data_IF_841258324628
#
_entry.id   IF_841258324628
#
_cell.length_a   1.000
_cell.length_b   1.000
_cell.length_c   1.000
_cell.angle_alpha   90.00
_cell.angle_beta   90.00
_cell.angle_gamma   90.00
#
_symmetry.space_group_name_H-M   'P 1'
#
loop_
_entity.id
_entity.type
_entity.pdbx_description
1 polymer ?
#
# COMPACT_ATOMS: atom_id res chain seq x y z
N UNK A 1 10.53 -9.85 -9.85
CA UNK A 1 11.26 -10.59 -9.73
C UNK A 1 9.58 -11.57 -9.43
N UNK A 2 9.59 -12.85 -8.81
CA UNK A 2 7.99 -13.33 -8.77
C UNK A 2 7.53 -12.48 -7.16
N UNK A 3 6.27 -11.87 -6.89
CA UNK A 3 5.93 -11.87 -5.46
C UNK A 3 6.38 -12.56 -4.49
N UNK A 4 6.27 -12.56 -3.60
CA UNK A 4 6.55 -13.09 -2.67
C UNK A 4 4.85 -14.07 -2.09
N UNK A 5 5.11 -15.23 -1.70
CA UNK A 5 3.79 -15.96 -1.17
C UNK A 5 3.07 -15.27 -0.38
N UNK A 6 1.66 -15.14 -0.50
CA UNK A 6 1.28 -13.82 0.35
C UNK A 6 0.74 -14.75 1.92
N UNK A 7 0.90 -14.29 2.44
CA UNK A 7 0.95 -14.91 4.29
C UNK A 7 -0.83 -15.13 4.34
N UNK A 8 -0.75 -15.99 5.50
CA UNK A 8 -1.80 -17.41 6.00
C UNK A 8 -3.31 -15.87 5.83
N UNK A 9 -4.22 -16.23 4.96
CA UNK A 9 -5.34 -15.19 4.68
C UNK A 9 -5.32 -14.15 3.88
N UNK A 10 -3.76 -13.65 3.57
CA UNK A 10 -3.80 -12.51 2.54
C UNK A 10 -4.00 -13.29 0.99
N UNK A 11 -4.84 -12.60 0.33
CA UNK A 11 -5.12 -12.28 -0.73
C UNK A 11 -3.78 -11.51 -2.02
N UNK A 12 -3.30 -12.16 -2.51
CA UNK A 12 -2.72 -11.12 -3.64
C UNK A 12 -3.27 -10.54 -4.54
N UNK A 13 -2.91 -9.35 -4.81
CA UNK A 13 -3.38 -8.49 -5.91
C UNK A 13 -3.02 -8.85 -6.97
N UNK A 14 -3.69 -9.81 -8.12
CA UNK A 14 -3.02 -10.09 -9.02
C UNK A 14 -3.53 -8.86 -10.23
N UNK A 15 -2.98 -8.47 -11.36
CA UNK A 15 -3.18 -7.34 -12.09
C UNK A 15 -3.09 -5.88 -11.39
N UNK A 16 -1.50 -5.41 -10.95
CA UNK A 16 -1.52 -4.01 -10.24
C UNK A 16 -1.04 -3.30 -11.23
N UNK A 17 -0.99 -3.67 -12.21
CA UNK A 17 -0.82 -3.09 -13.74
C UNK A 17 -2.51 -2.27 -14.32
N UNK A 18 -3.24 -2.77 -13.60
CA UNK A 18 -4.89 -2.10 -14.11
C UNK A 18 -5.46 -1.93 -12.71
N UNK A 19 -4.86 -1.93 -11.35
CA UNK A 19 -5.71 -1.77 -9.97
C UNK A 19 -4.93 -0.02 -10.00
N UNK A 20 -5.39 0.54 -10.72
CA UNK A 20 -5.00 2.22 -10.19
C UNK A 20 -5.44 2.91 -8.95
N UNK A 21 -5.71 2.34 -8.34
CA UNK A 21 -6.37 2.19 -6.59
C UNK A 21 -5.80 1.83 -6.05
N UNK A 22 -4.47 1.16 -6.64
CA UNK A 22 -3.51 0.23 -5.41
C UNK A 22 -2.06 1.48 -6.41
N UNK A 23 -1.98 1.91 -7.04
CA UNK A 23 -1.38 3.06 -7.34
C UNK A 23 -1.42 4.18 -7.04
N UNK A 24 -2.42 4.26 -6.64
CA UNK A 24 -2.69 6.00 -5.79
C UNK A 24 -2.86 5.99 -4.63
N UNK A 25 -3.05 4.80 -4.15
CA UNK A 25 -2.90 4.09 -2.28
C UNK A 25 -1.57 3.87 -2.36
N UNK A 26 -0.42 3.71 -2.71
CA UNK A 26 1.10 3.84 -2.77
C UNK A 26 1.83 5.39 -2.53
N UNK A 27 1.08 5.66 -3.53
CA UNK A 27 1.26 7.53 -4.06
C UNK A 27 0.90 8.05 -3.08
N UNK A 28 -0.08 7.86 -2.58
CA UNK A 28 -0.46 8.77 -0.88
C UNK A 28 0.47 8.42 0.20
N UNK A 29 0.53 6.88 0.22
CA UNK A 29 1.01 6.24 1.46
C UNK A 29 2.71 6.99 0.99
N UNK A 30 3.48 7.15 0.21
CA UNK A 30 4.94 7.90 -0.04
C UNK A 30 4.50 9.37 0.39
N UNK A 31 3.54 10.06 -0.22
CA UNK A 31 3.30 11.47 0.22
C UNK A 31 2.69 11.66 1.50
N UNK A 32 1.99 11.18 2.28
CA UNK A 32 1.93 11.04 3.59
C UNK A 32 2.48 11.05 4.71
N UNK A 33 3.62 9.98 3.92
CA UNK A 33 5.07 9.50 4.70
C UNK A 33 6.11 10.90 4.28
N UNK A 34 6.18 11.16 3.58
CA UNK A 34 7.13 12.18 3.20
C UNK A 34 6.71 13.51 3.97
N UNK A 35 4.87 13.94 4.00
CA UNK A 35 4.46 15.00 5.02
C UNK A 35 4.70 15.25 6.19
N UNK A 36 4.88 13.65 6.42
CA UNK A 36 5.19 13.55 8.32
C UNK A 36 6.77 13.73 8.65
N UNK A 37 7.94 12.81 7.78
CA UNK A 37 9.20 13.00 7.84
C UNK A 37 9.97 13.76 7.01
N UNK A 38 9.23 14.47 6.23
CA UNK A 38 9.85 15.95 5.47
C UNK A 38 11.38 15.09 4.06
N UNK A 39 11.47 13.45 3.70
CA UNK A 39 12.48 13.11 3.23
C UNK A 39 12.72 13.26 2.02
N UNK A 40 11.59 13.63 1.36
CA UNK A 40 11.45 14.00 0.19
C UNK A 40 11.47 12.15 -1.06
N UNK A 41 10.44 11.88 -0.40
CA UNK A 41 10.08 10.64 -1.16
C UNK A 41 9.47 10.87 -2.18
N UNK A 42 10.05 10.14 -3.34
CA UNK A 42 9.12 9.86 -5.04
C UNK A 42 9.27 8.93 -5.30
N UNK A 43 7.54 8.28 -5.21
CA UNK A 43 7.22 7.01 -5.63
C UNK A 43 7.64 6.67 -7.03
N UNK A 44 8.42 5.44 -7.41
CA UNK A 44 8.39 4.58 -8.53
C UNK A 44 7.57 4.34 -8.95
N UNK A 45 7.20 2.78 -8.21
CA UNK A 45 6.39 1.82 -8.53
C UNK A 45 5.98 1.23 -7.76
N UNK A 46 5.01 -0.19 -7.73
CA UNK A 46 5.02 -0.74 -6.99
C UNK A 46 4.96 -2.81 -7.33
N UNK A 47 5.88 -2.81 -6.75
CA UNK A 47 6.58 -4.40 -6.99
C UNK A 47 4.93 -5.69 -6.87
N UNK A 48 4.60 -5.32 -5.72
CA UNK A 48 3.08 -6.35 -4.95
C UNK A 48 2.46 -6.02 -4.21
N UNK A 49 1.03 -6.20 -4.10
CA UNK A 49 0.33 -5.63 -2.84
C UNK A 49 -0.58 -7.13 -2.87
N UNK A 50 -0.61 -7.23 -1.48
CA UNK A 50 -1.18 -8.26 -0.44
C UNK A 50 -2.28 -7.61 -0.45
N UNK A 51 -3.67 -8.05 0.17
CA UNK A 51 -5.09 -7.82 1.19
C UNK A 51 -5.83 -8.58 1.79
N UNK A 52 -6.22 -8.05 2.73
CA UNK A 52 -6.78 -8.77 3.48
C UNK A 52 -8.47 -8.44 3.90
N UNK A 53 -9.43 -8.97 3.99
CA UNK A 53 -11.07 -8.54 3.60
C UNK A 53 -11.16 -8.23 5.44
N UNK A 54 -11.70 -7.48 5.59
CA UNK A 54 -12.43 -7.86 7.36
C UNK A 54 -13.68 -8.08 7.15
N UNK A 55 -13.99 -9.60 7.65
CA UNK A 55 -15.51 -9.70 6.96
C UNK A 55 -16.61 -9.11 8.01
N UNK A 56 -15.98 -8.55 9.48
CA UNK A 56 -17.12 -8.04 10.23
C UNK A 56 -17.12 -6.32 10.04
N UNK A 57 -16.54 -5.91 8.70
CA UNK A 57 -16.71 -4.52 8.94
C UNK A 57 -15.81 -4.07 7.37
N UNK A 58 -16.89 -2.78 7.06
CA UNK A 58 -16.47 -2.11 5.56
C UNK A 58 -14.90 -1.56 5.44
N UNK A 59 -13.87 -2.45 6.44
CA UNK A 59 -12.19 -2.67 6.14
C UNK A 59 -11.72 -3.49 5.01
N UNK A 60 -10.84 -3.06 4.84
CA UNK A 60 -9.51 -3.38 3.88
C UNK A 60 -8.23 -3.27 4.24
N UNK A 61 -7.10 -4.42 4.64
CA UNK A 61 -5.89 -3.83 5.07
C UNK A 61 -5.26 -4.24 3.84
N UNK A 62 -4.14 -3.34 3.35
CA UNK A 62 -3.48 -3.45 1.81
C UNK A 62 -2.12 -3.36 2.71
N UNK A 63 -1.31 -4.27 1.92
CA UNK A 63 0.29 -4.65 1.86
C UNK A 63 1.04 -4.30 0.33
N UNK A 64 2.20 -3.03 0.25
CA UNK A 64 2.02 -3.09 -0.70
C UNK A 64 3.68 -2.63 -0.78
N UNK A 65 4.13 -3.33 -1.69
CA UNK A 65 5.69 -3.45 -1.75
C UNK A 65 5.74 -2.40 -2.78
N UNK A 66 6.50 -1.69 -2.21
CA UNK A 66 7.00 -0.10 -3.71
C UNK A 66 7.94 0.65 -3.39
N UNK A 67 8.80 0.95 -4.81
CA UNK A 67 10.08 1.46 -4.75
C UNK A 67 9.83 2.78 -4.81
N UNK A 68 10.31 3.50 -3.80
CA UNK A 68 11.08 4.88 -3.59
C UNK A 68 12.21 5.50 -3.42
N UNK A 69 12.65 6.80 -4.22
CA UNK A 69 13.82 7.06 -3.96
C UNK A 69 15.22 6.21 -4.20
N UNK A 70 15.06 5.33 -5.19
CA UNK A 70 15.74 4.44 -5.50
C UNK A 70 15.75 3.12 -4.23
N UNK A 71 14.85 3.43 -3.75
CA UNK A 71 14.39 2.13 -2.08
C UNK A 71 13.41 1.30 -1.75
N UNK A 72 13.16 0.76 -1.45
CA UNK A 72 12.02 0.11 -1.78
C UNK A 72 11.63 0.00 -0.38
N UNK A 73 10.42 0.13 0.14
CA UNK A 73 9.24 -0.09 1.12
C UNK A 73 8.02 -0.95 1.43
N UNK A 74 7.82 -0.98 2.40
CA UNK A 74 6.31 -1.85 2.79
C UNK A 74 5.27 -0.86 3.31
N UNK A 75 4.59 -0.65 2.67
CA UNK A 75 3.21 0.91 3.34
C UNK A 75 2.49 -0.43 3.29
N UNK A 76 1.84 -0.58 5.16
CA UNK A 76 0.71 -1.45 5.26
C UNK A 76 -0.11 0.05 5.60
N UNK A 77 -1.46 0.22 5.05
CA UNK A 77 -2.58 0.93 4.51
C UNK A 77 -3.95 0.30 4.89
N UNK A 78 -4.53 0.99 5.75
CA UNK A 78 -6.01 0.31 6.77
C UNK A 78 -7.21 1.24 5.68
N UNK A 79 -7.53 0.79 4.67
CA UNK A 79 -8.72 1.04 3.72
C UNK A 79 -10.41 0.94 4.30
N UNK A 80 -11.35 2.24 4.71
CA UNK A 80 -12.18 1.83 4.80
C UNK A 80 -13.16 2.18 3.87
N UNK A 81 -13.56 1.23 3.29
CA UNK A 81 -14.78 1.11 2.01
C UNK A 81 -15.86 2.13 2.02
N UNK A 82 -16.77 2.03 3.24
CA UNK A 82 -17.77 2.94 3.16
C UNK A 82 -16.98 4.23 3.13
N UNK A 83 -16.21 4.65 3.31
CA UNK A 83 -15.67 6.25 2.66
C UNK A 83 -14.58 6.13 1.49
N UNK A 84 -15.19 6.71 0.51
CA UNK A 84 -15.28 7.40 -1.22
C UNK A 84 -13.95 8.09 -1.04
N UNK A 85 -13.08 8.02 0.55
CA UNK A 85 -11.87 9.41 0.40
C UNK A 85 -10.72 8.47 1.23
N UNK A 86 -9.24 8.38 0.00
CA UNK A 86 -8.71 8.14 0.76
C UNK A 86 -7.87 8.86 2.19
N UNK A 87 -8.81 9.85 2.98
CA UNK A 87 -8.58 10.49 4.26
C UNK A 87 -8.68 10.04 5.60
N UNK A 88 -9.64 9.01 5.72
CA UNK A 88 -9.44 8.09 6.88
C UNK A 88 -8.89 6.76 6.97
N UNK A 89 -7.73 6.81 5.94
CA UNK A 89 -7.15 5.79 5.93
C UNK A 89 -5.54 5.98 6.92
N UNK A 90 -5.65 5.09 7.87
CA UNK A 90 -4.23 4.28 8.49
C UNK A 90 -3.24 3.81 8.05
N UNK A 91 -1.32 5.11 8.01
CA UNK A 91 -1.08 4.18 6.82
C UNK A 91 0.15 4.01 8.08
N UNK A 92 1.18 2.91 7.52
CA UNK A 92 2.40 2.76 8.09
C UNK A 92 3.43 2.66 7.30
N UNK A 93 4.34 3.24 6.90
CA UNK A 93 5.88 3.02 5.67
C UNK A 93 6.55 2.48 6.51
N UNK A 94 7.33 1.56 6.25
CA UNK A 94 8.49 1.01 6.56
C UNK A 94 9.61 1.30 5.73
N UNK A 95 10.69 1.27 5.73
CA UNK A 95 11.93 1.02 4.78
C UNK A 95 12.25 -0.31 4.35
N UNK A 96 11.98 -1.33 3.79
CA UNK A 96 12.45 -2.20 3.68
C UNK A 96 14.10 -2.89 3.59
N UNK A 97 14.35 -3.26 4.33
CA UNK A 97 16.36 -3.38 4.29
C UNK A 97 16.63 -3.97 3.52
#
# INVERSE_FOLDING_TARGET
MAPPQPPPGWTLCENLMHNDSIKDLAKWAVEDHDHHIGHKLKFEWVDYAWHLDIPKGDDKIWIIHLKASGSFYLACVWQKLSTSKCNDQIMYLRKDP
#
